data_IF_813980140967
#
_entry.id   IF_813980140967
#
_cell.length_a   1.000
_cell.length_b   1.000
_cell.length_c   1.000
_cell.angle_alpha   90.00
_cell.angle_beta   90.00
_cell.angle_gamma   90.00
#
_symmetry.space_group_name_H-M   'P 1'
#
loop_
_entity.id
_entity.type
_entity.pdbx_description
1 polymer ?
#
# COMPACT_ATOMS: atom_id res chain seq x y z
N UNK A 1 -0.83 -13.49 -4.30
CA UNK A 1 0.31 -12.65 -4.02
C UNK A 1 0.67 -11.04 -4.58
N UNK A 2 -0.09 -10.72 -5.78
CA UNK A 2 0.22 -9.55 -6.31
C UNK A 2 -0.03 -8.04 -5.21
N UNK A 3 -0.94 -8.26 -4.10
CA UNK A 3 -0.77 -7.03 -3.12
C UNK A 3 -0.20 -7.72 -2.44
N UNK A 4 0.46 -8.56 -2.32
CA UNK A 4 1.23 -9.08 -0.91
C UNK A 4 2.71 -8.30 -1.30
N UNK A 5 3.08 -8.53 -2.34
CA UNK A 5 4.27 -8.48 -3.06
C UNK A 5 4.45 -6.44 -2.73
N UNK A 6 3.64 -6.09 -3.08
CA UNK A 6 3.17 -4.10 -3.13
C UNK A 6 3.55 -3.85 -1.49
N UNK A 7 3.04 -4.72 -0.61
CA UNK A 7 3.18 -4.39 0.91
C UNK A 7 4.45 -4.23 1.28
N UNK A 8 5.69 -5.61 0.67
CA UNK A 8 6.61 -5.72 0.94
C UNK A 8 7.31 -4.71 0.37
N UNK A 9 7.23 -4.16 -0.88
CA UNK A 9 7.63 -2.91 -1.58
C UNK A 9 7.68 -1.94 -0.74
N UNK A 10 6.03 -1.48 -0.44
CA UNK A 10 5.73 -0.47 0.67
C UNK A 10 6.36 -0.39 2.09
N UNK A 11 6.19 -1.80 2.18
CA UNK A 11 6.69 -1.64 3.71
C UNK A 11 8.11 -1.68 3.80
N UNK A 12 9.26 -1.71 2.72
CA UNK A 12 10.84 -1.49 2.66
C UNK A 12 10.96 0.05 2.40
N UNK A 13 9.79 1.06 2.54
CA UNK A 13 10.09 2.11 2.76
C UNK A 13 9.94 2.71 0.87
N UNK A 14 10.09 2.12 -0.19
CA UNK A 14 9.94 2.02 -1.48
C UNK A 14 8.95 2.87 -2.19
N UNK A 15 8.74 4.35 -2.47
CA UNK A 15 7.97 4.88 -2.88
C UNK A 15 7.87 4.63 -5.02
N UNK A 16 6.58 4.39 -5.46
CA UNK A 16 6.22 4.70 -6.86
C UNK A 16 6.26 5.54 -7.74
N UNK A 17 5.96 6.41 -6.72
CA UNK A 17 5.84 7.85 -7.17
C UNK A 17 6.74 9.11 -6.39
N UNK A 18 7.34 9.60 -6.49
CA UNK A 18 8.09 10.38 -5.50
C UNK A 18 7.50 12.17 -6.28
N UNK A 19 8.19 13.09 -5.67
CA UNK A 19 8.35 14.66 -6.19
C UNK A 19 9.29 14.97 -6.63
N UNK A 20 9.64 15.85 -7.67
CA UNK A 20 11.03 16.69 -7.82
C UNK A 20 10.69 18.46 -7.09
N UNK A 21 12.05 18.25 -6.91
CA UNK A 21 12.34 20.10 -6.11
C UNK A 21 10.82 20.94 -6.09
N UNK A 22 10.32 20.95 -7.46
CA UNK A 22 9.13 21.39 -8.15
C UNK A 22 7.51 21.21 -7.80
N UNK A 23 7.76 20.03 -6.60
CA UNK A 23 6.83 19.23 -6.38
C UNK A 23 5.58 18.33 -7.64
N UNK A 24 6.52 18.32 -8.71
CA UNK A 24 5.91 17.26 -9.62
C UNK A 24 6.22 15.77 -9.99
N UNK A 25 5.42 15.16 -10.03
CA UNK A 25 5.33 13.59 -9.74
C UNK A 25 6.74 12.81 -10.56
N UNK A 26 7.46 12.47 -10.48
CA UNK A 26 8.78 11.72 -10.58
C UNK A 26 8.40 10.03 -10.16
N UNK A 27 8.51 9.36 -11.57
CA UNK A 27 8.97 7.75 -11.81
C UNK A 27 10.65 7.86 -11.81
N UNK A 28 11.07 7.20 -10.53
CA UNK A 28 12.70 7.40 -10.07
C UNK A 28 12.77 5.86 -9.97
N UNK A 29 11.77 4.98 -10.07
CA UNK A 29 12.17 3.24 -9.54
C UNK A 29 13.50 2.79 -10.67
N UNK A 30 13.21 3.43 -11.61
CA UNK A 30 14.71 2.43 -12.61
C UNK A 30 16.11 3.54 -12.41
N UNK A 31 16.03 4.55 -11.74
CA UNK A 31 17.20 4.98 -11.67
C UNK A 31 17.92 5.03 -10.04
N UNK A 32 17.00 4.35 -9.33
CA UNK A 32 17.03 4.77 -7.62
C UNK A 32 17.63 2.97 -7.41
N UNK A 33 18.85 2.95 -7.30
CA UNK A 33 19.57 1.59 -7.32
C UNK A 33 19.36 1.11 -5.87
N UNK A 34 19.04 1.99 -4.86
CA UNK A 34 18.49 1.58 -3.54
C UNK A 34 17.26 0.87 -3.66
N UNK A 35 16.41 1.53 -4.43
CA UNK A 35 15.07 0.64 -4.36
C UNK A 35 14.73 -0.04 -5.61
N UNK A 36 15.61 -0.77 -6.48
CA UNK A 36 15.89 -1.55 -7.26
C UNK A 36 16.71 -2.87 -6.46
N UNK A 37 17.31 -2.14 -5.59
CA UNK A 37 18.03 -3.60 -4.79
C UNK A 37 16.97 -4.01 -3.45
N UNK A 38 16.60 -2.99 -2.61
CA UNK A 38 15.34 -3.39 -2.03
C UNK A 38 14.49 -4.59 -3.10
N UNK A 39 14.15 -4.06 -4.28
CA UNK A 39 12.82 -4.62 -4.65
C UNK A 39 13.25 -5.72 -5.20
N UNK A 40 14.76 -6.11 -5.63
CA UNK A 40 14.99 -7.27 -6.07
C UNK A 40 15.36 -8.55 -5.28
N UNK A 41 15.46 -8.03 -3.67
CA UNK A 41 15.89 -9.07 -2.66
C UNK A 41 14.46 -9.82 -2.38
N UNK A 42 13.31 -8.48 -2.01
CA UNK A 42 11.56 -9.03 -1.80
C UNK A 42 11.42 -9.76 -2.97
N UNK A 43 11.73 -9.78 -4.60
CA UNK A 43 11.45 -10.55 -5.21
C UNK A 43 12.26 -12.33 -4.98
N UNK A 44 13.42 -11.68 -5.01
CA UNK A 44 14.35 -13.19 -4.72
C UNK A 44 13.81 -14.04 -3.09
N UNK A 45 13.07 -13.36 -2.10
CA UNK A 45 12.52 -13.75 -1.34
C UNK A 45 11.53 -14.28 -1.42
N UNK A 46 10.67 -13.76 -2.26
CA UNK A 46 9.47 -14.56 -2.56
C UNK A 46 9.31 -15.55 -3.53
N UNK A 47 10.34 -15.89 -4.28
CA UNK A 47 10.77 -16.62 -4.92
C UNK A 47 11.00 -17.59 -4.63
N UNK A 48 11.60 -18.11 -3.13
CA UNK A 48 11.73 -19.43 -2.29
C UNK A 48 10.46 -19.88 -2.01
N UNK A 49 10.39 -21.35 -1.97
CA UNK A 49 9.50 -22.25 -1.48
C UNK A 49 8.70 -21.80 0.24
N UNK A 50 9.46 -21.28 0.65
CA UNK A 50 8.25 -20.91 1.70
C UNK A 50 6.92 -19.69 1.35
N UNK A 51 6.81 -19.70 0.79
CA UNK A 51 5.83 -17.87 -0.25
C UNK A 51 4.15 -19.16 -0.83
N UNK A 52 3.62 -18.72 -0.62
CA UNK A 52 1.73 -19.24 -1.22
C UNK A 52 1.99 -18.48 -2.26
N UNK A 53 2.46 -19.10 -3.54
CA UNK A 53 1.66 -18.75 -5.01
C UNK A 53 0.17 -19.43 -5.32
N UNK A 54 -0.53 -18.18 -5.27
CA UNK A 54 -1.57 -18.28 -5.80
C UNK A 54 -2.00 -18.17 -7.04
N UNK A 55 -1.03 -17.56 -8.14
CA UNK A 55 -1.17 -17.42 -8.97
C UNK A 55 -0.72 -19.14 -9.79
N UNK A 56 -0.03 -19.54 -9.31
CA UNK A 56 0.82 -20.48 -10.46
C UNK A 56 -0.12 -21.72 -10.46
N UNK A 57 -1.61 -21.63 -9.88
CA UNK A 57 -2.52 -22.49 -9.88
C UNK A 57 -3.84 -22.39 -10.20
N UNK A 58 -3.70 -21.50 -11.20
CA UNK A 58 -5.29 -21.20 -11.32
C UNK A 58 -6.84 -21.13 -10.35
N UNK A 59 -6.32 -20.73 -9.29
CA UNK A 59 -7.10 -20.25 -8.25
C UNK A 59 -7.38 -19.21 -7.81
N UNK A 60 -8.23 -18.81 -8.27
CA UNK A 60 -9.08 -17.49 -7.36
C UNK A 60 -8.46 -17.44 -6.51
N UNK A 61 -7.76 -16.15 -6.33
CA UNK A 61 -6.84 -16.05 -5.02
C UNK A 61 -7.92 -14.87 -4.49
N UNK A 62 -8.60 -15.25 -3.97
CA UNK A 62 -10.10 -14.65 -2.89
C UNK A 62 -9.70 -14.71 -1.86
N UNK A 63 -9.69 -13.61 -0.94
CA UNK A 63 -9.27 -13.29 0.33
C UNK A 63 -9.90 -14.51 1.05
N UNK A 64 -10.72 -15.22 0.83
CA UNK A 64 -11.11 -16.47 1.73
C UNK A 64 -10.23 -17.36 1.28
N UNK A 65 -9.74 -17.57 0.30
CA UNK A 65 -8.85 -19.19 -0.12
C UNK A 65 -7.35 -18.68 0.60
N UNK A 66 -6.78 -17.43 0.56
CA UNK A 66 -5.77 -17.02 1.58
C UNK A 66 -6.43 -17.28 3.24
N UNK A 67 -6.97 -16.33 3.43
CA UNK A 67 -7.79 -16.64 5.45
C UNK A 67 -7.86 -18.23 5.55
N UNK A 68 -8.55 -18.83 4.32
CA UNK A 68 -8.53 -20.42 4.37
C UNK A 68 -7.54 -21.20 5.03
N UNK A 69 -6.44 -20.59 4.45
CA UNK A 69 -5.06 -21.47 4.54
C UNK A 69 -4.10 -20.60 5.64
N UNK A 70 -4.27 -19.62 6.19
CA UNK A 70 -3.97 -19.87 6.99
C UNK A 70 -4.94 -20.45 8.63
N UNK A 71 -6.03 -20.10 8.23
CA UNK A 71 -7.36 -21.02 9.29
C UNK A 71 -7.01 -21.93 9.45
N UNK A 72 -6.17 -22.84 8.53
CA UNK A 72 -5.86 -24.34 8.55
C UNK A 72 -4.70 -24.52 9.13
N UNK A 73 -4.03 -23.71 9.69
CA UNK A 73 -2.72 -23.53 9.91
C UNK A 73 -1.14 -24.04 8.59
N UNK A 74 -1.29 -23.58 8.04
CA UNK A 74 -1.00 -23.68 6.95
C UNK A 74 -0.28 -22.69 6.60
N UNK A 75 -0.11 -21.75 6.58
CA UNK A 75 0.52 -20.27 6.88
C UNK A 75 0.86 -20.00 8.25
N UNK A 76 1.97 -19.55 8.51
CA UNK A 76 2.70 -19.03 9.75
C UNK A 76 2.07 -17.64 9.52
N UNK A 77 2.26 -16.61 8.47
CA UNK A 77 1.93 -15.46 8.43
C UNK A 77 0.72 -14.92 7.30
N UNK A 78 -0.09 -14.27 7.31
CA UNK A 78 -0.68 -14.10 6.44
C UNK A 78 -1.00 -12.55 5.95
N UNK A 79 -1.04 -11.77 5.09
CA UNK A 79 -1.41 -10.08 5.15
C UNK A 79 -2.73 -10.19 4.57
N UNK A 80 -3.23 -8.98 5.45
CA UNK A 80 -4.43 -8.44 5.39
C UNK A 80 -4.56 -7.01 5.68
N UNK A 81 -6.26 -7.02 5.84
CA UNK A 81 -6.16 -5.32 6.19
C UNK A 81 -7.44 -5.84 7.43
N UNK A 82 -7.13 -4.46 8.18
CA UNK A 82 -8.32 -4.75 9.07
C UNK A 82 -10.01 -4.72 8.95
N UNK A 83 -10.62 -4.79 7.72
CA UNK A 83 -11.29 -5.32 7.57
C UNK A 83 -11.65 -6.82 7.48
N UNK A 84 -11.20 -7.07 7.22
CA UNK A 84 -10.52 -8.93 7.45
C UNK A 84 -10.65 -10.17 8.53
N UNK A 85 -10.20 -9.02 9.53
CA UNK A 85 -10.46 -9.14 10.73
C UNK A 85 -11.68 -9.69 11.45
N UNK A 86 -12.57 -9.09 10.98
CA UNK A 86 -13.87 -9.51 11.56
C UNK A 86 -14.40 -11.35 11.15
N UNK A 87 -13.78 -11.84 10.00
CA UNK A 87 -13.56 -13.09 9.35
C UNK A 87 -13.41 -13.59 10.14
N UNK A 88 -11.83 -13.32 10.92
CA UNK A 88 -11.10 -14.26 11.80
C UNK A 88 -11.32 -14.71 13.42
N UNK A 89 -12.21 -14.00 13.84
CA UNK A 89 -12.70 -14.15 14.60
C UNK A 89 -13.36 -15.58 15.96
N UNK A 90 -13.51 -16.35 14.19
CA UNK A 90 -14.02 -17.95 14.81
C UNK A 90 -13.25 -19.02 14.48
N UNK A 91 -11.67 -18.37 14.01
CA UNK A 91 -10.56 -19.17 14.08
C UNK A 91 -10.26 -19.93 15.82
N UNK A 92 -9.75 -21.39 15.70
CA UNK A 92 -9.70 -21.88 16.87
C UNK A 92 -8.57 -21.68 17.34
N UNK A 93 -7.20 -21.03 17.18
CA UNK A 93 -6.44 -20.72 17.47
C UNK A 93 -6.13 -19.52 17.63
N UNK A 94 -4.92 -19.19 18.57
CA UNK A 94 -4.43 -17.46 19.00
C UNK A 94 -3.55 -17.00 18.06
N UNK A 95 -3.56 -15.70 17.38
CA UNK A 95 -2.71 -15.15 16.31
C UNK A 95 -2.44 -13.60 16.86
N UNK A 96 -1.56 -13.33 16.71
CA UNK A 96 -1.61 -12.06 16.87
C UNK A 96 -1.26 -10.76 15.49
N UNK A 97 -1.13 -9.63 15.56
CA UNK A 97 -0.66 -8.87 14.37
C UNK A 97 0.34 -7.98 14.47
N UNK A 98 1.21 -7.84 13.53
CA UNK A 98 2.14 -7.38 13.57
C UNK A 98 2.42 -6.08 12.21
N UNK A 99 2.92 -5.19 12.12
CA UNK A 99 3.35 -4.37 10.78
C UNK A 99 4.37 -5.39 9.50
N UNK A 100 3.94 -4.85 8.58
CA UNK A 100 4.65 -4.97 7.30
C UNK A 100 5.73 -5.25 7.91
N UNK A 101 7.14 -5.40 8.21
CA UNK A 101 8.21 -5.59 8.06
C UNK A 101 9.16 -4.70 7.30
N UNK A 102 9.65 -4.22 8.13
CA UNK A 102 10.78 -2.84 8.03
C UNK A 102 11.94 -3.86 6.93
N UNK A 103 12.50 -3.00 6.01
CA UNK A 103 13.56 -3.89 4.90
C UNK A 103 14.70 -3.85 5.78
N UNK A 104 15.34 -3.36 6.69
CA UNK A 104 16.42 -3.93 7.12
C UNK A 104 16.02 -2.37 8.99
N UNK A 105 17.65 -2.63 9.55
CA UNK A 105 17.37 -1.92 11.12
C UNK A 105 17.41 -0.97 10.89
N UNK A 106 18.06 -0.37 9.66
CA UNK A 106 18.59 1.33 9.47
C UNK A 106 17.10 1.92 8.73
N UNK A 107 15.72 1.26 8.70
CA UNK A 107 14.68 1.69 8.24
C UNK A 107 14.23 2.82 9.31
N UNK A 108 13.90 4.21 9.67
CA UNK A 108 13.03 4.33 10.69
C UNK A 108 11.82 4.11 11.10
N UNK A 109 10.74 4.17 10.26
CA UNK A 109 9.96 3.42 10.23
C UNK A 109 9.01 2.85 9.80
N UNK A 110 7.97 2.11 9.90
CA UNK A 110 7.14 1.54 9.24
C UNK A 110 6.32 2.09 8.12
N UNK A 111 6.34 1.48 7.33
CA UNK A 111 5.21 2.25 6.16
C UNK A 111 3.95 0.71 5.66
N UNK A 112 2.87 1.01 6.17
CA UNK A 112 1.65 0.82 5.70
C UNK A 112 0.80 1.31 4.21
N UNK A 113 0.91 0.85 3.24
CA UNK A 113 0.53 1.82 1.98
C UNK A 113 -1.33 1.83 2.02
N UNK A 114 -2.04 3.12 1.68
CA UNK A 114 -3.48 2.95 1.72
C UNK A 114 -3.71 2.99 0.21
N UNK A 115 -4.78 1.72 -0.09
CA UNK A 115 -4.98 1.12 -1.54
C UNK A 115 -6.33 1.89 -1.35
N UNK A 116 -6.87 2.05 -2.39
CA UNK A 116 -7.81 2.79 -2.82
C UNK A 116 -8.47 3.61 -1.89
N UNK A 117 -7.39 4.30 -1.52
CA UNK A 117 -8.08 5.97 -1.31
C UNK A 117 -8.92 6.60 -1.86
N UNK A 118 -9.91 7.22 -1.07
CA UNK A 118 -10.93 7.75 -1.67
C UNK A 118 -10.47 8.99 -1.57
N UNK A 119 -10.60 10.51 -2.93
CA UNK A 119 -10.46 11.68 -2.60
C UNK A 119 -11.83 12.70 -2.60
N UNK A 120 -11.72 13.42 -2.07
CA UNK A 120 -12.54 14.31 -2.17
C UNK A 120 -12.24 15.36 -2.90
N UNK A 121 -13.12 15.71 -4.49
CA UNK A 121 -13.29 17.08 -5.04
C UNK A 121 -13.95 17.95 -5.35
N UNK A 122 -13.58 19.26 -5.51
CA UNK A 122 -14.06 20.27 -5.36
C UNK A 122 -14.05 20.50 -6.50
N UNK A 123 -15.82 20.62 -7.49
CA UNK A 123 -15.64 21.04 -8.96
C UNK A 123 -15.24 22.83 -9.00
N UNK A 124 -14.49 23.11 -10.29
CA UNK A 124 -13.69 24.28 -10.97
C UNK A 124 -14.40 25.31 -10.70
N UNK A 125 -16.12 24.60 -11.36
CA UNK A 125 -17.67 25.84 -11.39
C UNK A 125 -17.94 26.27 -9.80
N UNK A 126 -17.30 26.17 -9.05
CA UNK A 126 -17.39 26.94 -7.82
C UNK A 126 -16.61 28.27 -7.61
N UNK A 127 -17.70 29.14 -6.61
CA UNK A 127 -16.98 30.48 -6.12
C UNK A 127 -15.89 30.21 -5.44
N UNK A 128 -14.66 30.98 -5.62
CA UNK A 128 -13.42 30.61 -4.41
C UNK A 128 -13.81 31.27 -2.82
N UNK A 129 -14.81 32.32 -2.68
CA UNK A 129 -14.85 32.14 -1.45
C UNK A 129 -16.10 30.57 -0.94
N UNK A 130 -16.88 30.10 -1.46
CA UNK A 130 -17.59 28.65 -1.64
C UNK A 130 -16.59 27.74 -0.99
N UNK A 131 -15.23 27.57 -2.60
CA UNK A 131 -14.08 27.20 -1.86
C UNK A 131 -13.61 27.63 -0.72
N UNK A 132 -12.98 28.26 -0.11
CA UNK A 132 -12.74 28.18 1.03
C UNK A 132 -13.26 27.74 2.66
N UNK A 133 -14.62 27.75 2.28
CA UNK A 133 -15.19 27.59 3.25
C UNK A 133 -15.35 26.00 3.43
N UNK A 134 -15.59 25.57 2.24
CA UNK A 134 -15.65 23.62 1.91
C UNK A 134 -13.66 23.57 2.35
N UNK A 135 -13.04 23.90 1.85
CA UNK A 135 -11.99 23.60 2.91
C UNK A 135 -11.96 23.41 3.85
N UNK A 136 -12.40 24.87 5.01
CA UNK A 136 -12.42 24.89 6.14
C UNK A 136 -12.86 23.94 6.66
N UNK A 137 -14.05 23.69 6.26
CA UNK A 137 -15.11 22.61 6.56
C UNK A 137 -14.19 21.02 6.58
N UNK A 138 -13.26 20.77 5.26
CA UNK A 138 -13.06 19.64 5.44
C UNK A 138 -12.13 19.62 6.19
N UNK A 139 -11.40 20.36 6.50
CA UNK A 139 -10.02 20.45 7.78
C UNK A 139 -10.16 20.15 8.31
N UNK A 140 -11.92 21.13 9.09
CA UNK A 140 -12.01 20.98 10.55
C UNK A 140 -13.00 19.14 10.72
N UNK A 141 -13.16 18.46 9.59
CA UNK A 141 -14.01 17.10 10.03
C UNK A 141 -12.80 16.14 9.92
N UNK A 142 -11.72 16.65 8.92
CA UNK A 142 -10.30 15.76 9.22
C UNK A 142 -9.98 16.18 10.74
N UNK A 143 -9.77 17.24 11.01
CA UNK A 143 -8.80 17.31 12.26
C UNK A 143 -9.75 16.66 13.63
N UNK A 144 -10.98 16.76 13.42
CA UNK A 144 -12.07 16.10 14.58
C UNK A 144 -12.20 14.63 14.07
N UNK A 145 -12.30 13.83 12.93
CA UNK A 145 -11.51 12.67 12.75
C UNK A 145 -10.51 11.88 13.04
N UNK A 146 -9.50 12.87 13.07
CA UNK A 146 -8.27 12.46 13.19
C UNK A 146 -8.39 12.24 15.19
N UNK A 147 -8.44 13.53 15.50
CA UNK A 147 -8.56 13.50 17.27
C UNK A 147 -9.08 12.55 17.86
N UNK A 148 -10.64 12.45 17.55
CA UNK A 148 -11.68 12.02 18.27
C UNK A 148 -11.81 10.50 17.52
N UNK A 149 -12.66 10.13 16.22
CA UNK A 149 -12.95 8.92 15.58
C UNK A 149 -11.83 7.90 15.17
N UNK A 150 -10.37 8.40 15.01
CA UNK A 150 -9.36 7.34 14.80
C UNK A 150 -8.77 6.69 15.98
N UNK A 151 -8.76 7.67 17.05
CA UNK A 151 -8.53 6.69 18.14
C UNK A 151 -9.37 5.90 18.95
N UNK A 152 -10.63 6.21 18.57
CA UNK A 152 -12.17 5.76 19.25
C UNK A 152 -11.87 4.21 18.48
N UNK A 153 -12.02 4.46 17.10
CA UNK A 153 -11.85 3.45 16.28
C UNK A 153 -10.88 2.22 16.05
N UNK A 154 -9.46 2.67 16.50
CA UNK A 154 -8.61 2.16 17.03
C UNK A 154 -8.87 1.43 18.37
N UNK A 155 -9.28 2.02 19.35
CA UNK A 155 -9.16 1.39 20.59
C UNK A 155 -10.59 0.22 20.43
N UNK A 156 -11.50 0.89 19.69
CA UNK A 156 -13.06 -0.28 20.08
C UNK A 156 -12.36 -1.48 18.79
N UNK A 157 -11.69 -1.26 17.88
CA UNK A 157 -11.50 -2.62 16.95
C UNK A 157 -10.37 -3.33 17.66
N UNK A 158 -9.34 -2.88 18.59
CA UNK A 158 -8.36 -3.38 18.54
C UNK A 158 -8.39 -4.22 19.90
N UNK A 159 -8.81 -3.40 20.70
CA UNK A 159 -8.95 -3.59 22.31
C UNK A 159 -9.81 -4.96 22.30
N UNK A 160 -11.11 -4.51 22.18
CA UNK A 160 -12.50 -4.78 21.87
C UNK A 160 -12.84 -6.08 20.80
N UNK A 161 -12.18 -6.20 20.18
CA UNK A 161 -12.97 -7.33 19.07
C UNK A 161 -11.75 -7.92 18.76
N UNK A 162 -10.85 -7.51 18.66
CA UNK A 162 -9.75 -8.29 17.82
C UNK A 162 -8.34 -8.65 18.34
N UNK A 163 -8.04 -7.74 18.83
CA UNK A 163 -6.70 -7.98 19.67
C UNK A 163 -6.58 -8.95 20.76
N UNK A 164 -6.22 -10.23 20.80
CA UNK A 164 -6.29 -10.99 21.69
C UNK A 164 -5.71 -10.54 23.35
N UNK A 165 -4.29 -9.90 22.75
CA UNK A 165 -3.40 -9.67 23.57
C UNK A 165 -2.83 -8.02 23.35
N UNK A 166 -2.10 -7.45 24.83
CA UNK A 166 -2.01 -5.85 24.85
C UNK A 166 -0.86 -5.68 23.20
N UNK A 167 -0.01 -6.83 23.00
CA UNK A 167 0.85 -6.49 22.11
C UNK A 167 0.80 -6.75 20.61
N UNK A 168 -0.53 -7.10 20.68
CA UNK A 168 -1.27 -6.80 19.11
C UNK A 168 -1.83 -5.45 18.69
N UNK A 169 -2.60 -5.06 19.81
CA UNK A 169 -2.74 -3.51 19.91
C UNK A 169 -1.73 -2.52 19.86
N UNK A 170 -0.59 -2.43 20.43
CA UNK A 170 0.46 -1.92 20.19
C UNK A 170 0.74 -1.76 18.71
N UNK A 171 1.58 -3.26 17.96
CA UNK A 171 1.52 -3.49 16.70
C UNK A 171 0.44 -2.64 15.86
N UNK A 172 -0.87 -2.94 16.25
CA UNK A 172 -2.24 -2.12 15.41
C UNK A 172 -1.67 -0.97 15.36
N UNK A 173 -1.26 -0.54 16.76
CA UNK A 173 -0.95 1.38 16.58
C UNK A 173 0.22 2.07 15.70
N UNK A 174 1.45 1.19 15.67
CA UNK A 174 2.69 1.45 14.53
C UNK A 174 2.19 1.12 13.93
N UNK A 175 1.39 0.27 13.40
CA UNK A 175 0.88 0.07 12.03
C UNK A 175 0.06 0.91 10.99
N UNK A 176 -0.91 1.62 12.11
CA UNK A 176 -1.62 2.89 11.68
C UNK A 176 -0.86 4.25 11.70
N UNK A 177 -0.27 4.55 12.64
CA UNK A 177 1.22 5.50 12.05
C UNK A 177 2.04 5.41 11.12
N UNK A 178 1.90 4.25 10.69
CA UNK A 178 2.76 3.76 9.20
C UNK A 178 1.99 4.40 7.92
N UNK A 179 0.59 4.48 8.33
CA UNK A 179 -0.44 4.81 6.88
C UNK A 179 0.27 5.87 6.45
N UNK A 180 0.93 5.89 4.83
CA UNK A 180 0.92 6.56 3.98
C UNK A 180 0.30 6.37 2.08
N UNK A 181 -0.05 7.28 1.83
CA UNK A 181 -0.82 7.52 0.01
C UNK A 181 0.59 7.53 -1.12
N UNK A 182 0.84 7.06 -1.85
CA UNK A 182 1.53 6.48 -2.89
C UNK A 182 0.50 6.71 -3.67
N UNK A 183 1.26 7.65 -4.88
CA UNK A 183 0.29 8.24 -6.15
C UNK A 183 0.53 6.83 -6.94
N UNK A 184 1.56 6.52 -6.92
CA UNK A 184 1.74 5.18 -7.93
C UNK A 184 0.43 4.19 -7.91
N UNK A 185 0.09 4.06 -7.08
CA UNK A 185 -0.80 3.38 -6.56
C UNK A 185 -2.49 3.81 -6.56
N UNK A 186 -2.70 4.88 -6.20
CA UNK A 186 -3.93 5.28 -5.50
C UNK A 186 -4.38 6.55 -6.95
N UNK A 187 -3.28 6.90 -7.90
CA UNK A 187 -4.15 7.82 -8.78
C UNK A 187 -3.56 7.04 -10.21
N UNK A 188 -2.22 6.57 -10.73
CA UNK A 188 -1.66 5.96 -11.75
C UNK A 188 -1.46 4.39 -11.75
N UNK A 189 -2.34 3.65 -10.33
CA UNK A 189 -2.40 2.50 -10.46
C UNK A 189 -2.34 1.42 -11.59
N UNK A 190 -2.80 1.68 -12.85
CA UNK A 190 -3.36 1.03 -14.09
C UNK A 190 -1.68 1.41 -14.94
N UNK A 191 -1.32 2.60 -14.88
CA UNK A 191 0.33 2.67 -15.54
C UNK A 191 1.36 2.45 -14.42
N UNK A 192 1.24 2.53 -13.39
CA UNK A 192 2.49 1.68 -12.52
C UNK A 192 2.44 1.01 -11.89
N UNK A 193 1.14 0.50 -10.72
CA UNK A 193 1.27 -0.39 -9.92
C UNK A 193 0.79 -1.89 -10.25
N UNK A 194 -0.11 -1.95 -11.29
CA UNK A 194 -0.28 -2.84 -12.26
C UNK A 194 0.50 -3.36 -13.17
N UNK A 195 1.29 -2.78 -13.79
CA UNK A 195 2.25 -2.81 -14.67
C UNK A 195 3.67 -3.74 -13.86
N UNK A 196 3.54 -3.07 -12.83
CA UNK A 196 4.24 -4.23 -11.83
C UNK A 196 3.98 -4.95 -11.59
N UNK A 197 2.43 -5.45 -11.39
CA UNK A 197 1.74 -6.81 -11.23
C UNK A 197 1.67 -7.69 -11.99
N UNK A 198 1.38 -6.42 -13.47
CA UNK A 198 1.56 -7.70 -14.77
C UNK A 198 2.49 -8.71 -15.28
N UNK A 199 3.53 -7.86 -14.94
CA UNK A 199 4.59 -8.35 -15.40
C UNK A 199 5.37 -9.53 -14.57
N UNK A 200 4.63 -10.67 -14.49
CA UNK A 200 4.70 -12.03 -13.62
C UNK A 200 6.75 -12.11 -12.84
N UNK A 201 6.32 -10.92 -12.24
CA UNK A 201 7.80 -11.11 -11.10
C UNK A 201 7.98 -12.35 -10.94
N UNK A 202 7.24 -13.54 -10.83
CA UNK A 202 7.67 -14.73 -10.43
C UNK A 202 9.03 -15.41 -11.24
N UNK A 203 8.44 -14.82 -12.79
CA UNK A 203 9.58 -15.26 -13.46
C UNK A 203 10.73 -14.07 -13.93
N UNK A 204 10.79 -12.67 -13.64
CA UNK A 204 11.52 -11.85 -13.49
C UNK A 204 12.68 -11.68 -12.52
N UNK A 205 13.35 -12.81 -12.26
CA UNK A 205 14.32 -11.93 -11.23
C UNK A 205 15.52 -11.99 -11.95
N UNK A 206 15.20 -12.31 -13.22
CA UNK A 206 16.67 -12.02 -14.19
C UNK A 206 16.48 -11.03 -14.96
N UNK A 207 15.39 -10.37 -15.20
CA UNK A 207 15.17 -9.24 -15.84
C UNK A 207 14.44 -7.76 -15.28
N UNK A 208 14.49 -7.62 -13.96
CA UNK A 208 13.40 -7.05 -13.35
C UNK A 208 13.98 -5.75 -14.00
N UNK A 209 15.60 -5.11 -13.87
CA UNK A 209 15.74 -4.00 -14.60
C UNK A 209 15.31 -3.33 -15.91
N UNK A 210 15.26 -4.38 -16.64
CA UNK A 210 14.97 -4.06 -18.10
C UNK A 210 13.05 -4.02 -18.29
N UNK A 211 12.66 -4.42 -17.30
CA UNK A 211 11.07 -3.85 -16.82
C UNK A 211 10.71 -2.65 -16.21
N UNK A 212 11.78 -2.33 -15.83
CA UNK A 212 11.90 -0.81 -15.06
C UNK A 212 12.05 0.01 -15.99
N UNK A 213 13.04 -0.01 -16.87
CA UNK A 213 13.91 0.65 -17.96
C UNK A 213 12.47 0.90 -19.20
N UNK A 214 11.49 -0.15 -19.35
CA UNK A 214 10.78 -0.01 -20.12
C UNK A 214 9.10 0.83 -19.37
N UNK A 215 9.14 0.57 -18.05
CA UNK A 215 8.18 0.97 -17.75
C UNK A 215 8.42 2.53 -17.43
N UNK A 216 9.09 2.99 -17.40
CA UNK A 216 10.49 4.34 -17.20
C UNK A 216 9.62 5.51 -18.55
N UNK A 217 9.62 5.12 -19.77
CA UNK A 217 9.39 5.87 -20.68
C UNK A 217 7.39 5.85 -20.64
N UNK A 218 6.49 4.59 -20.45
CA UNK A 218 5.16 4.41 -20.05
C UNK A 218 4.82 5.52 -19.11
N UNK A 219 5.93 5.09 -18.38
CA UNK A 219 5.41 6.46 -17.20
C UNK A 219 5.14 7.90 -17.28
N UNK A 220 6.79 8.21 -17.68
CA UNK A 220 6.90 9.40 -17.92
C UNK A 220 5.95 9.91 -19.04
N UNK A 221 5.54 9.82 -19.35
CA UNK A 221 4.89 9.47 -21.07
C UNK A 221 3.72 10.24 -20.48
N UNK A 222 2.96 9.31 -19.87
CA UNK A 222 1.56 9.29 -18.68
C UNK A 222 2.08 10.99 -18.26
N UNK A 223 2.88 10.61 -17.13
CA UNK A 223 3.16 11.90 -16.21
C UNK A 223 2.96 13.39 -16.94
N UNK A 224 3.38 13.28 -18.04
CA UNK A 224 3.73 14.78 -18.94
C UNK A 224 2.59 15.05 -19.45
N UNK A 225 1.89 13.65 -19.70
CA UNK A 225 0.30 14.18 -20.37
C UNK A 225 -0.63 14.86 -19.02
N UNK A 226 -0.62 14.37 -18.35
CA UNK A 226 -1.56 14.59 -17.12
C UNK A 226 -0.94 15.68 -16.35
N UNK A 227 0.45 16.62 -16.39
CA UNK A 227 0.80 17.46 -15.77
C UNK A 227 0.44 18.77 -16.69
N UNK A 228 0.66 18.41 -18.13
CA UNK A 228 -0.17 19.21 -19.03
C UNK A 228 -1.14 19.67 -19.38
N UNK A 229 -2.46 18.41 -18.81
CA UNK A 229 -3.87 18.86 -18.56
C UNK A 229 -4.02 19.68 -17.69
N UNK A 230 -3.26 18.94 -16.58
CA UNK A 230 -3.91 20.14 -15.45
C UNK A 230 -3.22 21.48 -15.94
N UNK A 231 -2.41 22.21 -16.55
CA UNK A 231 -1.68 23.21 -16.59
C UNK A 231 -2.37 23.96 -17.43
N UNK A 232 -3.31 23.68 -18.10
CA UNK A 232 -4.59 23.90 -19.31
C UNK A 232 -5.62 24.42 -18.64
N UNK A 233 -5.84 24.19 -17.39
CA UNK A 233 -7.25 24.10 -16.58
C UNK A 233 -6.66 25.18 -15.60
N UNK A 234 -5.82 26.03 -15.67
CA UNK A 234 -5.33 27.16 -15.19
C UNK A 234 -5.79 28.17 -16.56
#
# INVERSE_FOLDING_TARGET
MKEHFLRMIFGSGVALITQDEQGYPVFSLSTDDVAVTKMQHILDVSSHGGWYNTTSQNVDASDAMVAGTFKNGRALFITSNPKSLAGMRDYDFNFGFVPVPKYDETQERYYAPSFGAELSVLPVSWDASQAENIGTLLEAMAFYTQKNIVPEYIETLVKTKYARDAESAEMFTIAFDGIYFDFGINAWQEQVAAKLLKGSFVGLAGNFGSVLQTMQKSVDAEIKRLVKQIGKAE
#
